data_IF_202072780832
#
_entry.id   IF_202072780832
#
_cell.length_a   1.000
_cell.length_b   1.000
_cell.length_c   1.000
_cell.angle_alpha   90.00
_cell.angle_beta   90.00
_cell.angle_gamma   90.00
#
_symmetry.space_group_name_H-M   'P 1'
#
loop_
_entity.id
_entity.type
_entity.pdbx_description
1 polymer ?
#
# COMPACT_ATOMS: atom_id res chain seq x y z
N UNK A 1 10.74 -16.88 -9.92
CA UNK A 1 9.89 -15.63 -10.40
C UNK A 1 9.41 -15.09 -9.15
N UNK A 2 8.89 -13.55 -9.54
CA UNK A 2 7.92 -13.12 -8.76
C UNK A 2 6.36 -13.74 -8.71
N UNK A 3 5.83 -13.46 -7.83
CA UNK A 3 4.06 -14.10 -7.95
C UNK A 3 3.58 -12.78 -7.08
N UNK A 4 2.25 -12.55 -7.38
CA UNK A 4 1.15 -11.55 -7.27
C UNK A 4 0.68 -12.66 -6.08
N UNK A 5 0.50 -11.62 -5.04
CA UNK A 5 -0.53 -11.95 -4.10
C UNK A 5 -1.56 -11.52 -3.47
N UNK A 6 -1.83 -10.02 -3.87
CA UNK A 6 -2.84 -9.49 -3.67
C UNK A 6 -2.94 -7.98 -3.99
N UNK A 7 -3.91 -7.43 -4.72
CA UNK A 7 -4.08 -6.22 -5.86
C UNK A 7 -5.15 -5.37 -4.49
N UNK A 8 -4.73 -4.22 -4.34
CA UNK A 8 -5.55 -3.30 -4.00
C UNK A 8 -6.48 -2.47 -4.82
N UNK A 9 -7.63 -1.87 -5.16
CA UNK A 9 -7.32 -0.61 -6.06
C UNK A 9 -8.97 0.42 -5.73
N UNK A 10 -8.31 1.70 -5.50
CA UNK A 10 -9.39 2.32 -5.52
C UNK A 10 -9.47 2.98 -6.90
N UNK A 11 -10.31 4.05 -7.11
CA UNK A 11 -10.67 4.65 -8.69
C UNK A 11 -9.48 5.46 -9.19
N UNK A 12 -8.59 6.25 -8.06
CA UNK A 12 -7.28 6.71 -8.67
C UNK A 12 -5.73 5.41 -8.30
N UNK A 13 -6.15 4.82 -7.47
CA UNK A 13 -4.85 4.51 -6.37
C UNK A 13 -5.04 2.59 -6.89
N UNK A 14 -3.78 2.19 -6.50
CA UNK A 14 -3.50 0.76 -6.74
C UNK A 14 -1.86 0.28 -6.18
N UNK A 15 -2.64 -0.64 -5.06
CA UNK A 15 -1.55 -1.33 -3.85
C UNK A 15 -1.49 -2.48 -4.47
N UNK A 16 -0.29 -3.33 -5.16
CA UNK A 16 -0.25 -4.59 -5.83
C UNK A 16 0.83 -5.34 -4.86
N UNK A 17 0.55 -6.57 -4.12
CA UNK A 17 1.29 -7.06 -3.32
C UNK A 17 1.84 -8.18 -3.68
N UNK A 18 3.01 -8.24 -4.08
CA UNK A 18 3.96 -9.73 -5.00
C UNK A 18 4.77 -10.40 -3.45
N UNK A 19 5.67 -10.96 -4.21
CA UNK A 19 6.07 -12.05 -3.26
C UNK A 19 7.84 -11.90 -3.32
N UNK A 20 7.75 -10.29 -3.94
CA UNK A 20 8.92 -9.55 -3.51
C UNK A 20 9.00 -8.03 -3.01
N UNK A 21 7.83 -7.26 -3.30
CA UNK A 21 7.82 -5.77 -3.12
C UNK A 21 6.09 -5.74 -3.10
N UNK A 22 5.93 -4.30 -2.44
CA UNK A 22 4.96 -3.54 -2.44
C UNK A 22 4.86 -2.53 -3.86
N UNK A 23 3.64 -2.78 -5.08
CA UNK A 23 3.84 -1.82 -6.00
C UNK A 23 3.14 -1.10 -5.87
N UNK A 24 2.62 0.30 -5.93
CA UNK A 24 2.24 1.70 -5.42
C UNK A 24 1.73 2.39 -6.93
N UNK A 25 0.69 2.38 -7.40
CA UNK A 25 0.35 3.19 -8.66
C UNK A 25 -0.56 4.26 -8.20
N UNK A 26 -0.55 5.50 -8.38
CA UNK A 26 -0.59 7.10 -7.58
C UNK A 26 -1.38 7.92 -9.07
N UNK A 27 -2.19 7.62 -9.23
CA UNK A 27 -3.07 8.79 -10.45
C UNK A 27 -2.95 10.24 -9.84
N UNK A 28 -1.82 10.99 -10.40
CA UNK A 28 -1.58 12.31 -9.75
C UNK A 28 -2.40 13.83 -10.80
N UNK A 29 -3.17 14.43 -10.46
CA UNK A 29 -3.68 15.79 -10.61
C UNK A 29 -5.33 15.50 -11.42
N UNK A 30 -5.84 16.75 -11.41
CA UNK A 30 -7.45 16.62 -12.29
C UNK A 30 -7.82 15.73 -12.80
N UNK A 31 -6.92 15.50 -14.38
CA UNK A 31 -7.05 14.94 -15.18
C UNK A 31 -7.04 12.84 -14.81
N UNK A 32 -5.79 12.90 -13.60
CA UNK A 32 -5.68 11.32 -13.49
C UNK A 32 -4.52 11.19 -14.26
N UNK A 33 -3.97 11.75 -15.31
CA UNK A 33 -3.30 11.44 -16.90
C UNK A 33 -1.49 11.35 -16.19
N UNK A 34 -1.34 12.19 -15.23
CA UNK A 34 -0.01 12.11 -14.44
C UNK A 34 0.12 10.53 -13.89
N UNK A 35 0.57 9.19 -13.84
CA UNK A 35 0.91 8.73 -13.09
C UNK A 35 2.09 7.99 -12.55
N UNK A 36 2.39 7.39 -11.72
CA UNK A 36 3.54 7.48 -10.85
C UNK A 36 3.98 6.37 -10.16
N UNK A 37 4.16 4.85 -10.36
CA UNK A 37 4.66 3.79 -9.94
C UNK A 37 5.91 3.83 -9.15
N UNK A 38 5.60 3.30 -7.64
CA UNK A 38 6.62 2.90 -6.93
C UNK A 38 6.46 1.47 -6.86
N UNK A 39 8.29 0.77 -6.91
CA UNK A 39 8.34 -0.43 -6.56
C UNK A 39 9.08 -0.83 -5.02
N UNK A 40 8.63 -0.72 -4.32
CA UNK A 40 8.76 -1.07 -2.35
C UNK A 40 9.47 -2.27 -2.33
N UNK A 41 10.69 -2.48 -1.94
CA UNK A 41 11.02 -4.05 -1.42
C UNK A 41 10.85 -4.11 -0.23
N UNK A 42 10.14 -5.03 0.38
CA UNK A 42 9.57 -5.44 1.62
C UNK A 42 10.55 -5.25 2.90
N UNK A 43 12.22 -5.55 2.07
CA UNK A 43 13.17 -5.32 3.12
C UNK A 43 13.30 -4.08 3.31
N UNK A 44 12.73 -2.77 2.55
CA UNK A 44 13.24 -1.57 2.79
C UNK A 44 12.32 -0.95 3.97
N UNK A 45 11.22 -2.00 3.68
CA UNK A 45 10.05 -0.63 4.64
C UNK A 45 10.56 -1.19 6.26
N UNK A 46 10.80 0.03 6.50
CA UNK A 46 11.69 -0.02 8.36
C UNK A 46 10.47 0.18 9.22
N UNK A 47 9.41 1.12 8.73
CA UNK A 47 8.19 0.74 9.84
C UNK A 47 6.56 1.33 8.88
N UNK A 48 5.24 0.40 9.54
CA UNK A 48 4.39 0.74 9.07
C UNK A 48 3.62 1.45 9.59
N UNK A 49 2.25 2.32 8.99
CA UNK A 49 0.91 1.69 10.21
C UNK A 49 -0.25 1.72 9.04
N UNK A 50 -1.04 1.83 10.00
CA UNK A 50 -2.66 1.72 8.78
C UNK A 50 -3.98 2.44 9.58
N UNK A 51 -4.44 3.21 8.69
CA UNK A 51 -5.66 3.61 9.76
C UNK A 51 -7.04 3.64 9.00
N UNK A 52 -7.89 3.34 9.48
CA UNK A 52 -9.15 2.58 9.05
C UNK A 52 -9.95 4.25 8.65
N UNK A 53 -10.89 4.14 7.43
CA UNK A 53 -11.71 5.57 7.09
C UNK A 53 -12.77 5.69 8.53
N UNK A 54 -11.98 7.12 9.01
CA UNK A 54 -13.13 7.55 10.02
C UNK A 54 -14.95 8.17 9.39
N UNK A 55 -15.57 8.44 9.85
CA UNK A 55 -16.84 9.22 9.81
C UNK A 55 -16.73 10.30 9.10
N UNK A 56 -15.64 11.11 8.82
CA UNK A 56 -15.42 12.26 7.88
C UNK A 56 -14.38 12.09 7.04
N UNK A 57 -13.05 11.53 7.56
CA UNK A 57 -11.92 11.01 6.37
C UNK A 57 -12.91 9.67 5.71
N UNK A 58 -13.37 10.19 4.61
CA UNK A 58 -13.45 8.88 3.81
C UNK A 58 -13.06 7.23 3.21
N UNK A 59 -11.33 7.89 3.36
CA UNK A 59 -10.47 7.01 3.03
C UNK A 59 -9.88 6.44 4.32
N UNK A 60 -9.66 5.19 4.06
CA UNK A 60 -8.75 4.20 4.56
C UNK A 60 -6.90 4.76 4.18
N UNK A 61 -6.07 4.79 5.02
CA UNK A 61 -4.63 4.78 4.92
C UNK A 61 -3.56 4.09 5.51
N UNK A 62 -2.75 3.79 4.79
CA UNK A 62 -1.10 3.31 4.95
C UNK A 62 -0.47 4.19 4.34
N UNK A 63 0.83 4.33 5.79
CA UNK A 63 1.69 5.14 5.82
C UNK A 63 3.27 4.10 5.53
N UNK A 64 4.18 3.66 5.05
CA UNK A 64 5.23 3.88 4.80
C UNK A 64 6.25 4.33 5.51
N UNK A 65 7.42 3.71 5.70
CA UNK A 65 8.66 4.67 6.50
C UNK A 65 9.51 3.51 5.62
N UNK A 66 10.46 4.21 5.16
CA UNK A 66 11.84 3.78 4.29
C UNK A 66 13.01 4.29 4.87
N UNK A 67 14.39 4.41 4.64
CA UNK A 67 15.81 5.12 4.57
C UNK A 67 15.64 5.94 3.26
N UNK A 68 14.53 5.70 2.32
CA UNK A 68 14.78 7.13 1.44
C UNK A 68 13.81 7.81 1.39
N UNK A 69 12.41 7.78 2.53
CA UNK A 69 11.16 8.44 2.88
C UNK A 69 10.16 8.32 3.03
N UNK A 70 9.13 8.72 3.40
CA UNK A 70 7.74 8.26 3.83
C UNK A 70 6.50 8.31 2.82
N UNK A 71 6.11 7.60 2.26
CA UNK A 71 4.94 7.04 1.64
C UNK A 71 3.80 7.08 2.28
N UNK A 72 2.48 7.89 1.51
CA UNK A 72 1.10 7.59 1.94
C UNK A 72 0.60 7.24 0.85
N UNK A 73 -0.27 6.01 1.23
CA UNK A 73 -1.19 5.36 0.57
C UNK A 73 -2.70 5.55 0.63
N UNK A 74 -3.61 6.58 -0.12
CA UNK A 74 -5.35 6.46 -0.17
C UNK A 74 -5.80 5.38 -0.23
N UNK A 75 -6.87 4.51 0.60
CA UNK A 75 -7.48 3.19 0.48
C UNK A 75 -8.59 3.59 -0.03
N UNK A 76 -9.65 2.87 -0.65
CA UNK A 76 -10.90 3.39 -1.17
C UNK A 76 -11.87 2.77 0.36
N UNK A 77 -12.96 3.66 0.97
CA UNK A 77 -13.77 2.99 2.02
C UNK A 77 -14.14 1.48 1.93
N UNK A 78 -13.91 0.81 1.17
CA UNK A 78 -14.43 -0.13 1.25
C UNK A 78 -13.23 -1.73 1.23
N UNK A 79 -12.30 -0.99 1.19
CA UNK A 79 -10.87 -1.76 1.92
C UNK A 79 -11.06 -2.26 3.33
N UNK A 80 -10.52 -3.58 3.24
CA UNK A 80 -10.28 -3.95 4.71
C UNK A 80 -8.62 -3.99 4.85
N UNK A 81 -8.48 -3.03 5.92
CA UNK A 81 -7.65 -2.29 6.31
C UNK A 81 -6.62 -3.05 7.15
N UNK A 82 -7.39 -3.91 7.63
CA UNK A 82 -6.99 -4.98 8.64
C UNK A 82 -6.07 -6.17 8.19
N UNK A 83 -6.60 -6.66 6.80
CA UNK A 83 -6.27 -7.64 6.23
C UNK A 83 -4.75 -6.94 5.13
N UNK A 84 -4.72 -5.70 5.01
CA UNK A 84 -3.57 -4.77 4.50
C UNK A 84 -2.42 -4.90 5.43
N UNK A 85 -2.76 -4.54 6.77
CA UNK A 85 -2.15 -4.56 7.95
C UNK A 85 -1.14 -5.87 7.80
N UNK A 86 -1.89 -7.19 7.83
CA UNK A 86 -1.19 -8.61 8.31
C UNK A 86 -0.81 -8.46 7.24
N UNK A 87 -0.83 -8.66 5.98
CA UNK A 87 -0.21 -8.67 4.30
C UNK A 87 0.91 -8.18 4.75
N UNK A 88 0.96 -6.71 5.09
CA UNK A 88 2.12 -6.07 5.37
C UNK A 88 3.23 -6.39 5.89
N UNK A 89 2.63 -7.16 7.07
CA UNK A 89 3.09 -7.59 8.38
C UNK A 89 4.24 -9.00 7.44
N UNK A 90 3.20 -9.53 7.22
CA UNK A 90 4.05 -11.27 6.39
C UNK A 90 4.71 -10.97 5.84
N UNK A 91 4.84 -9.79 4.81
CA UNK A 91 5.43 -9.66 3.81
C UNK A 91 7.13 -9.01 4.02
N UNK A 92 7.03 -7.98 5.06
CA UNK A 92 7.79 -7.55 5.91
C UNK A 92 8.92 -8.68 6.65
N UNK A 93 7.99 -8.95 7.61
CA UNK A 93 8.56 -9.44 8.76
C UNK A 93 8.64 -11.55 8.63
N UNK A 94 8.58 -11.67 7.10
CA UNK A 94 8.78 -12.82 7.02
C UNK A 94 8.29 -14.14 7.58
N UNK A 95 7.17 -13.53 8.74
CA UNK A 95 6.08 -14.40 9.18
C UNK A 95 6.00 -15.17 8.76
N UNK A 96 6.14 -16.46 8.42
CA UNK A 96 5.29 -17.63 8.20
C UNK A 96 4.28 -18.53 9.18
N UNK A 97 2.88 -18.22 9.05
CA UNK A 97 2.38 -19.22 10.17
C UNK A 97 2.22 -20.25 9.14
#
# INVERSE_FOLDING_TARGET
>A
GEQPYAAYKTFRDSAIFTSKRLIVRDSQGLTGKKVEIYSIPYSSINMWSTENAGRIDFNAEVELWTRAGHLKIKLGRKIDVRRIDQLIATCVLNSTH
#
